data_IF_281729781737
#
_entry.id   IF_281729781737
#
_cell.length_a   1.000
_cell.length_b   1.000
_cell.length_c   1.000
_cell.angle_alpha   90.00
_cell.angle_beta   90.00
_cell.angle_gamma   90.00
#
_symmetry.space_group_name_H-M   'P 1'
#
loop_
_entity.id
_entity.type
_entity.pdbx_description
1 polymer ?
#
# COMPACT_ATOMS: atom_id res chain seq x y z
N UNK A 1 18.02 25.66 -3.23
CA UNK A 1 16.94 25.90 -4.09
C UNK A 1 15.41 26.39 -3.76
N UNK A 2 14.94 26.89 -4.72
CA UNK A 2 13.60 27.46 -4.25
C UNK A 2 12.76 25.89 -4.96
N UNK A 3 11.81 25.38 -4.51
CA UNK A 3 10.66 24.30 -5.05
C UNK A 3 9.75 24.64 -4.39
N UNK A 4 8.51 25.60 -5.81
CA UNK A 4 6.95 25.83 -5.65
C UNK A 4 7.17 27.42 -4.88
N UNK A 5 8.27 28.01 -5.21
CA UNK A 5 8.43 29.63 -4.30
C UNK A 5 8.67 29.35 -3.00
N UNK A 6 8.76 28.14 -2.60
CA UNK A 6 8.52 28.15 -0.74
C UNK A 6 10.44 27.27 -1.03
N UNK A 7 10.80 27.63 0.42
CA UNK A 7 12.55 26.87 0.78
C UNK A 7 12.28 25.84 1.37
N UNK A 8 13.46 25.07 1.91
CA UNK A 8 13.39 24.09 2.23
C UNK A 8 12.53 24.00 3.80
N UNK A 9 13.17 24.61 4.36
CA UNK A 9 12.77 24.64 5.83
C UNK A 9 11.14 25.29 5.67
N UNK A 10 10.24 25.35 5.08
CA UNK A 10 8.77 25.79 4.97
C UNK A 10 8.35 24.32 4.36
N UNK A 11 9.07 23.39 3.35
CA UNK A 11 8.48 22.38 3.14
C UNK A 11 8.65 21.06 4.12
N UNK A 12 9.81 21.45 4.99
CA UNK A 12 10.16 20.80 6.21
C UNK A 12 8.42 20.91 7.25
N UNK A 13 8.71 21.62 7.37
CA UNK A 13 6.96 22.26 7.76
C UNK A 13 5.76 21.19 7.68
N UNK A 14 5.61 21.66 6.41
CA UNK A 14 4.56 21.06 6.05
C UNK A 14 4.49 19.60 6.12
N UNK A 15 5.62 18.91 5.57
CA UNK A 15 5.77 17.58 5.41
C UNK A 15 5.76 17.18 7.08
N UNK A 16 6.19 17.90 8.18
CA UNK A 16 5.68 17.73 9.77
C UNK A 16 4.50 17.53 10.31
N UNK A 17 3.35 18.38 9.58
CA UNK A 17 1.96 18.15 9.63
C UNK A 17 1.74 17.40 8.70
N UNK A 18 1.86 16.59 8.04
CA UNK A 18 1.47 15.16 7.06
C UNK A 18 1.96 14.22 7.55
N UNK A 19 3.50 14.42 8.52
CA UNK A 19 3.76 13.30 9.33
C UNK A 19 3.03 13.29 10.30
N UNK A 20 2.53 13.99 11.56
CA UNK A 20 1.66 13.84 12.13
C UNK A 20 -0.05 13.10 11.98
N UNK A 21 -0.40 13.61 10.49
CA UNK A 21 -1.68 13.02 9.80
C UNK A 21 -1.34 11.74 9.82
N UNK A 22 -0.80 11.53 9.17
CA UNK A 22 -0.53 9.69 8.53
C UNK A 22 0.32 9.24 9.26
N UNK A 23 1.65 9.61 9.82
CA UNK A 23 2.37 8.93 10.50
C UNK A 23 3.33 8.62 9.48
N UNK A 24 5.00 8.20 10.10
CA UNK A 24 6.52 8.43 9.80
C UNK A 24 6.03 7.07 8.94
N UNK A 25 5.69 6.19 9.57
CA UNK A 25 5.20 4.52 9.11
C UNK A 25 4.49 4.28 7.95
N UNK A 26 3.41 5.13 7.40
CA UNK A 26 2.97 5.02 6.47
C UNK A 26 3.72 5.88 4.76
N UNK A 27 4.35 6.86 5.36
CA UNK A 27 5.18 7.46 4.21
C UNK A 27 5.48 6.14 3.26
N UNK A 28 6.13 5.25 3.82
CA UNK A 28 7.56 4.19 3.11
C UNK A 28 6.39 3.16 2.51
N UNK A 29 5.20 3.23 3.14
CA UNK A 29 4.14 2.17 2.98
C UNK A 29 3.37 2.61 1.56
N UNK A 30 3.15 3.87 1.80
CA UNK A 30 2.46 5.47 0.24
C UNK A 30 2.92 5.06 -0.69
N UNK A 31 4.56 5.02 -0.33
CA UNK A 31 6.02 5.25 -1.31
C UNK A 31 6.01 3.91 -1.91
N UNK A 32 6.16 2.72 -1.14
CA UNK A 32 6.20 1.41 -2.02
C UNK A 32 5.15 1.39 -3.06
N UNK A 33 3.75 1.28 -2.50
CA UNK A 33 2.45 1.34 -3.89
C UNK A 33 2.45 1.83 -4.96
N UNK A 34 3.16 3.25 -4.59
CA UNK A 34 2.91 4.01 -5.70
C UNK A 34 4.42 4.08 -6.84
N UNK A 35 5.62 3.63 -6.09
CA UNK A 35 6.69 2.87 -6.47
C UNK A 35 6.35 1.76 -7.61
N UNK A 36 5.26 1.23 -6.91
CA UNK A 36 5.61 -0.30 -7.97
C UNK A 36 4.59 0.36 -9.13
N UNK A 37 3.29 0.98 -8.62
CA UNK A 37 2.60 1.43 -10.16
C UNK A 37 3.58 2.07 -11.13
N UNK A 38 4.16 2.82 -10.85
CA UNK A 38 5.10 3.97 -11.03
C UNK A 38 6.35 3.21 -12.28
N UNK A 39 6.71 2.14 -11.28
CA UNK A 39 7.97 1.16 -11.72
C UNK A 39 6.80 0.13 -13.17
N UNK A 40 5.64 -0.49 -13.10
CA UNK A 40 4.99 -0.99 -13.77
C UNK A 40 5.15 -0.13 -15.34
N UNK A 41 4.37 1.39 -14.89
CA UNK A 41 4.19 2.74 -15.89
C UNK A 41 5.67 2.71 -16.65
N UNK A 42 6.47 2.54 -15.82
CA UNK A 42 7.96 2.77 -16.44
C UNK A 42 8.63 1.82 -17.46
N UNK A 43 8.05 0.18 -17.12
CA UNK A 43 8.29 -0.80 -17.87
C UNK A 43 7.72 -0.92 -18.88
N UNK A 44 6.19 -0.86 -18.67
CA UNK A 44 5.31 -0.52 -20.19
C UNK A 44 5.44 0.56 -20.93
N UNK A 45 6.20 2.07 -20.65
CA UNK A 45 6.80 2.84 -21.62
C UNK A 45 7.97 2.68 -22.00
N UNK A 46 8.45 0.94 -22.24
CA UNK A 46 9.43 0.74 -23.18
C UNK A 46 10.82 1.60 -22.66
N UNK A 47 11.09 1.65 -21.24
CA UNK A 47 12.51 1.93 -20.58
C UNK A 47 12.91 0.86 -20.32
N UNK A 48 13.46 -0.66 -20.80
CA UNK A 48 14.39 -1.44 -20.74
C UNK A 48 15.74 -1.64 -20.44
N UNK A 49 15.86 -0.45 -19.27
CA UNK A 49 17.25 -0.54 -18.42
C UNK A 49 17.36 -0.64 -17.40
N UNK A 50 17.52 -2.07 -17.18
CA UNK A 50 17.37 -2.25 -15.92
C UNK A 50 17.82 -1.56 -14.75
N UNK A 51 16.66 -1.78 -14.07
CA UNK A 51 15.90 -1.37 -12.74
C UNK A 51 17.13 -2.33 -11.85
N UNK A 52 17.77 -1.75 -10.89
CA UNK A 52 18.33 -1.72 -9.75
C UNK A 52 17.50 -2.46 -8.71
N UNK A 53 17.21 -4.08 -8.47
CA UNK A 53 16.35 -4.48 -7.78
C UNK A 53 16.62 -3.89 -6.00
N UNK A 54 16.07 -3.06 -5.44
CA UNK A 54 16.27 -2.94 -3.95
C UNK A 54 15.67 -3.71 -3.43
N UNK A 55 16.15 -5.16 -2.91
CA UNK A 55 15.70 -5.98 -2.47
C UNK A 55 15.34 -5.35 -0.72
N UNK A 56 14.32 -5.50 -0.19
CA UNK A 56 13.63 -5.27 0.91
C UNK A 56 14.14 -4.86 2.20
N UNK A 57 13.39 -3.57 2.32
CA UNK A 57 13.49 -3.52 3.72
C UNK A 57 12.22 -4.03 4.70
N UNK A 58 12.38 -5.03 5.23
CA UNK A 58 11.19 -5.89 6.06
C UNK A 58 11.17 -4.72 7.32
N UNK A 59 10.25 -4.00 7.30
CA UNK A 59 9.73 -2.99 8.15
C UNK A 59 8.44 -3.84 8.45
N UNK A 60 8.45 -5.10 9.82
CA UNK A 60 7.54 -5.65 10.27
C UNK A 60 7.05 -4.61 11.66
N UNK A 61 5.64 -4.35 11.28
CA UNK A 61 5.20 -3.62 12.41
C UNK A 61 4.30 -4.73 12.96
N UNK A 62 4.82 -5.42 13.81
CA UNK A 62 3.96 -5.89 14.81
C UNK A 62 3.03 -5.34 15.09
N UNK A 63 1.62 -5.42 14.60
CA UNK A 63 0.69 -5.12 15.45
C UNK A 63 0.28 -6.04 16.28
N UNK A 64 0.57 -6.36 17.46
CA UNK A 64 0.27 -7.10 18.16
C UNK A 64 -0.30 -6.30 19.58
N UNK A 65 -1.37 -5.88 19.56
CA UNK A 65 -2.15 -5.45 20.97
C UNK A 65 -4.21 -5.41 20.59
N UNK A 66 -4.49 -6.40 19.70
CA UNK A 66 -5.65 -6.70 20.15
C UNK A 66 -6.54 -7.57 20.16
N UNK A 67 -5.84 -9.02 20.99
CA UNK A 67 -6.60 -9.74 20.75
C UNK A 67 -6.71 -10.26 22.73
N UNK A 68 -7.79 -10.90 23.10
CA UNK A 68 -9.20 -11.13 23.05
C UNK A 68 -9.18 -11.07 25.00
N UNK A 69 -10.81 -11.08 25.48
CA UNK A 69 -11.51 -12.38 25.13
C UNK A 69 -13.05 -12.07 25.66
N UNK A 70 -14.06 -12.98 24.18
CA UNK A 70 -14.91 -13.85 24.07
C UNK A 70 -16.52 -13.64 24.90
N UNK A 71 -17.18 -14.33 24.64
CA UNK A 71 -18.16 -15.41 23.46
C UNK A 71 -19.36 -15.16 22.92
N UNK A 72 -19.88 -15.52 21.47
CA UNK A 72 -21.08 -16.02 21.25
C UNK A 72 -21.48 -16.11 20.61
N UNK A 73 -21.32 -17.06 19.61
CA UNK A 73 -22.24 -17.52 18.17
C UNK A 73 -23.55 -17.32 18.17
N UNK A 74 -23.54 -17.95 17.10
CA UNK A 74 -23.76 -17.59 15.50
C UNK A 74 -25.12 -17.79 14.58
N UNK A 75 -24.71 -17.06 13.53
CA UNK A 75 -26.03 -17.52 12.46
C UNK A 75 -25.79 -17.17 10.45
N UNK A 76 -25.12 -18.01 10.52
CA UNK A 76 -25.87 -19.03 9.22
C UNK A 76 -26.36 -18.17 8.61
N UNK A 77 -25.90 -17.78 7.14
CA UNK A 77 -26.55 -18.08 5.79
C UNK A 77 -25.49 -18.44 4.55
N UNK A 78 -25.30 -20.12 4.25
CA UNK A 78 -25.42 -20.48 3.22
C UNK A 78 -26.33 -19.84 2.34
N UNK A 79 -25.68 -19.76 0.50
CA UNK A 79 -26.05 -19.79 -0.57
C UNK A 79 -24.54 -20.52 -1.49
N UNK A 80 -24.94 -22.08 -1.41
CA UNK A 80 -24.16 -22.62 -2.82
C UNK A 80 -25.08 -22.68 -3.65
N UNK A 81 -24.68 -22.17 -4.90
CA UNK A 81 -25.20 -22.47 -5.81
C UNK A 81 -23.92 -22.29 -7.11
N UNK A 82 -22.92 -23.37 -7.06
CA UNK A 82 -22.36 -23.43 -8.40
C UNK A 82 -22.81 -24.59 -9.12
N UNK A 83 -23.37 -24.66 -10.51
CA UNK A 83 -24.02 -25.64 -11.33
C UNK A 83 -23.55 -24.90 -12.98
N UNK A 84 -22.36 -25.52 -13.20
CA UNK A 84 -22.53 -26.41 -14.77
C UNK A 84 -22.39 -25.79 -16.19
N UNK A 85 -21.22 -25.41 -16.64
CA UNK A 85 -20.81 -26.33 -17.73
C UNK A 85 -21.60 -26.51 -18.88
N UNK A 86 -20.88 -25.71 -20.15
CA UNK A 86 -20.94 -26.61 -21.78
C UNK A 86 -22.45 -26.40 -22.42
N UNK A 87 -22.21 -25.91 -23.80
CA UNK A 87 -23.53 -25.85 -24.79
C UNK A 87 -22.95 -26.95 -25.25
N UNK A 88 -24.61 -27.49 -25.76
CA UNK A 88 -25.32 -28.49 -27.07
C UNK A 88 -26.56 -27.79 -28.18
N UNK A 89 -25.87 -28.09 -28.93
CA UNK A 89 -26.63 -28.09 -30.22
C UNK A 89 -26.17 -26.65 -30.82
#
# INVERSE_FOLDING_TARGET
MKILGMGMPELLIILAVALLIFGPKNLPKLGASIGKTMKGLREGLGNDEKVVEVENADLSVEDEDAEEPAPAAPAKKTVKVAKKAEPVA
#
